data_IF_085156647155
#
_entry.id   IF_085156647155
#
_cell.length_a   1.000
_cell.length_b   1.000
_cell.length_c   1.000
_cell.angle_alpha   90.00
_cell.angle_beta   90.00
_cell.angle_gamma   90.00
#
_symmetry.space_group_name_H-M   'P 1'
#
loop_
_entity.id
_entity.type
_entity.pdbx_description
1 polymer ?
#
# COMPACT_ATOMS: atom_id res chain seq x y z
N UNK A 1 -18.79 -6.34 -0.86
CA UNK A 1 -18.30 -5.55 -1.64
C UNK A 1 -16.87 -5.80 -2.14
N UNK A 2 -16.31 -6.17 -3.58
CA UNK A 2 -14.73 -6.59 -3.69
C UNK A 2 -14.72 -4.81 -4.13
N UNK A 3 -13.24 -4.80 -3.26
CA UNK A 3 -12.83 -3.43 -3.77
C UNK A 3 -11.59 -3.37 -4.60
N UNK A 4 -11.11 -4.73 -4.42
CA UNK A 4 -9.40 -5.23 -5.05
C UNK A 4 -9.94 -6.52 -6.19
N UNK A 5 -9.72 -6.09 -7.23
CA UNK A 5 -9.56 -7.52 -7.95
C UNK A 5 -9.11 -8.75 -8.03
N UNK A 6 -9.50 -9.86 -7.79
CA UNK A 6 -8.85 -11.63 -7.90
C UNK A 6 -7.19 -11.25 -8.18
N UNK A 7 -7.22 -10.95 -9.73
CA UNK A 7 -6.11 -10.99 -10.22
C UNK A 7 -5.06 -9.46 -9.92
N UNK A 8 -5.56 -8.67 -9.21
CA UNK A 8 -4.63 -7.20 -8.67
C UNK A 8 -3.77 -7.90 -7.97
N UNK A 9 -2.46 -6.85 -8.31
CA UNK A 9 -1.06 -7.75 -7.64
C UNK A 9 -0.06 -6.68 -7.03
N UNK A 10 -0.36 -5.41 -7.93
CA UNK A 10 0.07 -4.31 -7.36
C UNK A 10 -0.96 -3.17 -7.59
N UNK A 11 -0.47 -2.26 -7.40
CA UNK A 11 -1.45 -1.09 -7.35
C UNK A 11 -0.26 0.20 -7.05
N UNK A 12 0.01 1.02 -8.12
CA UNK A 12 1.21 2.05 -8.08
C UNK A 12 0.85 3.64 -8.52
N UNK A 13 0.83 4.05 -7.63
CA UNK A 13 -0.31 5.67 -8.19
C UNK A 13 1.12 6.41 -8.33
N UNK A 14 0.76 7.11 -9.00
CA UNK A 14 1.83 8.65 -9.66
C UNK A 14 1.36 10.05 -9.05
N UNK A 15 2.74 10.95 -8.93
CA UNK A 15 2.64 11.97 -8.86
C UNK A 15 2.30 13.31 -10.13
N UNK A 16 1.63 13.21 -10.98
CA UNK A 16 1.00 14.18 -12.00
C UNK A 16 1.56 15.97 -11.84
N UNK A 17 2.80 16.01 -12.77
CA UNK A 17 2.80 17.62 -12.89
C UNK A 17 1.83 18.20 -13.83
N UNK A 18 0.50 18.22 -13.40
CA UNK A 18 -0.30 19.63 -14.21
C UNK A 18 0.18 20.97 -13.83
N UNK A 19 -0.16 21.56 -14.55
CA UNK A 19 0.18 23.62 -14.82
C UNK A 19 1.24 24.21 -13.20
N UNK A 20 2.07 23.39 -13.09
CA UNK A 20 3.05 23.88 -12.64
C UNK A 20 2.69 23.49 -11.11
N UNK A 21 1.74 22.60 -10.84
CA UNK A 21 1.49 21.97 -9.41
C UNK A 21 1.78 19.86 -9.39
N UNK A 22 1.84 19.60 -8.73
CA UNK A 22 1.75 17.99 -8.13
C UNK A 22 0.43 17.73 -7.74
N UNK A 23 -0.32 16.77 -8.64
CA UNK A 23 -1.39 16.46 -8.43
C UNK A 23 -1.56 14.95 -8.11
N UNK A 24 -2.28 14.34 -7.36
CA UNK A 24 -2.20 12.78 -7.19
C UNK A 24 -2.98 12.07 -8.42
N UNK A 25 -2.77 11.13 -9.23
CA UNK A 25 -3.28 10.57 -9.70
C UNK A 25 -4.38 9.51 -9.21
N UNK A 26 -5.58 8.78 -10.38
CA UNK A 26 -6.61 8.32 -9.64
C UNK A 26 -5.90 6.98 -8.99
N UNK A 27 -5.02 6.35 -9.25
CA UNK A 27 -4.51 5.18 -8.54
C UNK A 27 -3.70 5.55 -7.13
N UNK A 28 -3.37 6.95 -6.92
CA UNK A 28 -2.69 7.22 -5.43
C UNK A 28 -4.35 7.52 -4.82
N UNK A 29 -5.43 8.12 -5.32
CA UNK A 29 -6.50 8.61 -4.70
C UNK A 29 -7.02 6.76 -4.28
N UNK A 30 -7.18 6.14 -4.97
CA UNK A 30 -7.89 4.57 -4.86
C UNK A 30 -7.16 4.24 -3.60
N UNK A 31 -5.64 3.99 -3.70
CA UNK A 31 -5.02 3.41 -2.63
C UNK A 31 -5.13 4.51 -1.36
N UNK A 32 -5.21 5.36 -0.95
CA UNK A 32 -5.56 6.47 0.31
C UNK A 32 -6.81 6.13 0.24
N UNK A 33 -7.86 5.71 -0.34
CA UNK A 33 -9.46 5.34 0.29
C UNK A 33 -9.18 4.04 0.58
N UNK A 34 -8.47 2.98 -0.06
CA UNK A 34 -8.57 1.53 0.55
C UNK A 34 -7.20 1.26 1.96
N UNK A 35 -6.69 2.14 1.97
CA UNK A 35 -6.34 1.72 3.47
C UNK A 35 -6.57 2.48 4.78
N UNK A 36 -7.48 3.74 4.16
CA UNK A 36 -8.63 4.77 4.69
C UNK A 36 -9.59 4.12 5.60
N UNK A 37 -10.36 3.24 4.42
CA UNK A 37 -11.43 2.53 4.81
C UNK A 37 -11.56 1.49 4.53
N UNK A 38 -10.88 0.44 4.16
CA UNK A 38 -11.29 -0.98 3.52
C UNK A 38 -10.12 -1.66 4.35
N UNK A 39 -8.59 -1.58 4.04
CA UNK A 39 -7.69 -2.36 4.23
C UNK A 39 -7.50 -2.44 5.69
N UNK A 40 -7.57 -3.30 6.36
CA UNK A 40 -6.79 -3.47 7.74
C UNK A 40 -5.42 -3.26 8.00
N UNK A 41 -5.15 -2.05 8.67
CA UNK A 41 -3.50 -2.44 9.06
C UNK A 41 -3.09 -3.37 10.36
N UNK A 42 -1.87 -4.35 9.84
CA UNK A 42 -1.61 -4.99 10.82
C UNK A 42 -0.28 -4.75 11.39
N UNK A 43 0.25 -4.57 11.02
CA UNK A 43 1.67 -3.83 11.14
C UNK A 43 2.23 -2.04 10.44
N UNK A 44 3.44 -2.21 11.03
CA UNK A 44 4.83 -1.47 10.44
C UNK A 44 5.61 -2.23 10.65
N UNK A 45 6.30 -1.64 9.77
CA UNK A 45 7.92 -2.50 9.53
C UNK A 45 9.11 -2.22 10.12
N UNK A 46 9.84 -2.66 10.86
CA UNK A 46 10.90 -2.27 12.12
C UNK A 46 11.56 -0.87 11.63
N UNK A 47 11.59 -0.33 9.95
CA UNK A 47 11.83 0.64 10.17
C UNK A 47 10.95 2.38 9.61
N UNK A 48 9.82 1.68 10.42
CA UNK A 48 8.78 2.65 10.38
C UNK A 48 8.13 2.88 8.58
N UNK A 49 9.06 2.67 7.77
CA UNK A 49 8.74 3.22 6.49
C UNK A 49 7.50 2.48 5.63
N UNK A 50 7.77 1.27 5.94
CA UNK A 50 6.38 0.32 5.01
C UNK A 50 5.41 -0.12 5.99
N UNK A 51 4.10 -0.18 5.88
CA UNK A 51 2.73 -0.74 6.33
C UNK A 51 2.43 -1.68 5.97
N UNK A 52 2.07 -2.62 6.71
CA UNK A 52 1.42 -3.69 5.80
C UNK A 52 0.28 -3.77 6.59
N UNK A 53 -0.67 -4.13 5.52
CA UNK A 53 -2.38 -4.58 5.32
C UNK A 53 -2.75 -5.34 4.81
N UNK A 54 -4.08 -6.20 5.33
CA UNK A 54 -4.51 -7.16 5.06
C UNK A 54 -6.20 -6.93 4.18
N UNK A 55 -6.54 -7.29 3.28
CA UNK A 55 -8.11 -7.16 2.82
C UNK A 55 -8.63 -8.46 4.05
N UNK A 56 -10.03 -7.93 4.17
CA UNK A 56 -10.54 -8.57 5.29
C UNK A 56 -11.69 -9.36 4.14
N UNK A 57 -11.91 -9.13 3.31
CA UNK A 57 -12.76 -10.49 2.52
C UNK A 57 -11.58 -11.25 1.86
N UNK A 58 -10.45 -11.52 1.46
CA UNK A 58 -9.87 -12.46 0.80
C UNK A 58 -8.30 -13.09 1.78
N UNK A 59 -8.30 -12.16 2.68
CA UNK A 59 -7.12 -12.24 3.71
C UNK A 59 -5.53 -12.24 2.81
N UNK A 60 -5.71 -11.53 1.89
CA UNK A 60 -4.16 -11.43 0.98
C UNK A 60 -3.53 -9.81 1.83
N UNK A 61 -2.40 -10.24 1.87
CA UNK A 61 -1.72 -9.12 2.47
C UNK A 61 -1.20 -8.03 1.35
N UNK A 62 -1.25 -6.73 1.61
CA UNK A 62 -0.72 -5.82 1.00
C UNK A 62 0.25 -4.77 2.11
N UNK A 63 1.34 -5.02 0.88
CA UNK A 63 2.59 -3.71 1.71
C UNK A 63 2.27 -2.60 0.79
N UNK A 64 2.29 -1.46 1.98
CA UNK A 64 2.36 -0.12 1.42
C UNK A 64 3.71 0.72 1.36
N UNK A 65 4.19 0.77 0.00
CA UNK A 65 5.67 1.56 -0.19
C UNK A 65 4.94 2.96 -0.57
N UNK A 66 6.02 3.90 -0.34
CA UNK A 66 6.02 5.44 -1.41
C UNK A 66 7.35 5.47 -2.01
N UNK A 67 7.22 5.27 -3.55
CA UNK A 67 8.18 5.43 -4.70
C UNK A 67 9.03 6.69 -4.53
N UNK A 68 9.93 6.64 -4.98
CA UNK A 68 10.61 8.11 -4.96
C UNK A 68 10.73 8.82 -3.87
N UNK A 69 11.05 8.29 -2.37
CA UNK A 69 11.35 8.88 -1.23
C UNK A 69 12.61 9.64 -0.69
N UNK A 70 13.02 10.14 -1.75
CA UNK A 70 13.81 11.33 -1.73
C UNK A 70 13.05 12.98 -2.01
N UNK A 71 12.12 12.85 -2.64
CA UNK A 71 11.16 13.90 -1.89
C UNK A 71 10.79 14.60 -0.73
N UNK A 72 11.06 15.03 0.03
CA UNK A 72 10.29 16.37 1.22
C UNK A 72 9.03 16.26 0.99
N UNK A 73 8.32 15.54 0.42
CA UNK A 73 6.83 15.77 0.27
C UNK A 73 6.14 13.93 0.48
N UNK A 74 6.94 13.25 0.70
CA UNK A 74 6.72 11.85 0.50
C UNK A 74 5.93 11.55 -1.08
N UNK A 75 6.69 9.99 -1.42
CA UNK A 75 6.62 9.80 -2.65
C UNK A 75 4.74 9.30 -2.99
N UNK A 76 5.03 9.18 -4.29
CA UNK A 76 3.54 8.22 -4.39
C UNK A 76 3.30 7.11 -4.24
N UNK A 77 2.14 6.95 -3.11
CA UNK A 77 1.97 5.32 -2.87
C UNK A 77 1.54 4.45 -3.66
N UNK A 78 2.10 3.30 -3.09
CA UNK A 78 2.03 1.74 -3.74
C UNK A 78 1.53 0.67 -2.55
N UNK A 79 0.72 -0.09 -3.34
CA UNK A 79 0.29 -1.67 -2.84
C UNK A 79 0.53 -2.57 -3.47
N UNK A 80 1.69 -3.26 -2.78
CA UNK A 80 1.86 -4.28 -3.49
C UNK A 80 1.62 -5.67 -2.54
N UNK A 81 1.13 -7.01 -3.51
CA UNK A 81 0.16 -8.05 -2.78
C UNK A 81 1.57 -8.64 -2.57
N UNK A 82 1.81 -9.65 -1.45
CA UNK A 82 2.90 -9.89 -0.81
C UNK A 82 2.19 -11.32 -0.24
N UNK A 83 3.67 -12.94 -0.13
CA UNK A 83 3.22 -13.49 0.67
C UNK A 83 3.24 -13.69 1.69
N UNK A 84 2.37 -14.51 2.18
CA UNK A 84 2.14 -14.70 4.37
C UNK A 84 3.27 -14.86 4.60
N UNK A 85 4.48 -15.48 3.59
CA UNK A 85 6.21 -15.63 4.05
C UNK A 85 6.79 -14.37 4.55
N UNK A 86 6.34 -13.71 3.48
CA UNK A 86 7.63 -12.11 3.25
C UNK A 86 6.36 -11.42 4.21
N UNK A 87 5.30 -11.37 4.59
CA UNK A 87 4.35 -10.70 5.58
C UNK A 87 5.36 -11.36 6.76
N UNK A 88 5.38 -12.22 7.21
CA UNK A 88 5.91 -12.53 8.27
C UNK A 88 7.40 -12.85 8.70
N UNK A 89 8.56 -12.75 7.71
CA UNK A 89 9.71 -12.20 7.65
C UNK A 89 9.86 -10.59 7.70
N UNK A 90 9.41 -10.13 7.02
CA UNK A 90 9.41 -8.52 6.53
C UNK A 90 8.76 -7.48 8.10
N UNK A 91 7.72 -8.39 8.88
CA UNK A 91 6.71 -7.48 9.70
C UNK A 91 6.54 -8.13 11.05
N UNK A 92 7.85 -9.30 11.19
CA UNK A 92 8.35 -10.28 12.44
C UNK A 92 6.88 -10.53 13.13
N UNK A 93 5.72 -11.01 12.02
CA UNK A 93 4.59 -11.34 12.43
C UNK A 93 4.66 -12.66 13.12
N UNK A 94 4.00 -13.32 14.17
CA UNK A 94 4.13 -14.48 14.93
C UNK A 94 2.68 -15.14 14.81
N UNK A 95 2.56 -15.97 13.41
CA UNK A 95 1.99 -16.82 12.88
C UNK A 95 1.92 -18.24 14.08
N UNK A 96 0.76 -18.48 14.77
CA UNK A 96 0.50 -19.52 15.43
C UNK A 96 -0.25 -20.68 14.53
#
# INVERSE_FOLDING_TARGET
>A
MKLIEEKEKELTGNWIFKDGKIVEDETSKRIKFLIDNFLVKIAVSPSGWEKLFQDPNDLRFWELTYNDGEFHGGGAPSLRNISKEMAVKNYSLNVD
#
